data_IF_662201658485
#
_entry.id   IF_662201658485
#
_cell.length_a   1.000
_cell.length_b   1.000
_cell.length_c   1.000
_cell.angle_alpha   90.00
_cell.angle_beta   90.00
_cell.angle_gamma   90.00
#
_symmetry.space_group_name_H-M   'P 1'
#
loop_
_entity.id
_entity.type
_entity.pdbx_description
1 polymer ?
#
# COMPACT_ATOMS: atom_id res chain seq x y z
N UNK A 1 11.79 -10.89 -1.78
CA UNK A 1 10.60 -10.13 -1.12
C UNK A 1 9.41 -12.13 -1.09
N UNK A 2 9.49 -12.41 -2.55
CA UNK A 2 8.32 -13.48 -1.89
C UNK A 2 8.79 -14.39 -0.74
N UNK A 3 9.49 -14.72 -0.67
CA UNK A 3 10.10 -16.08 0.71
C UNK A 3 9.61 -15.13 1.66
N UNK A 4 9.74 -14.18 2.00
CA UNK A 4 9.16 -13.12 3.50
C UNK A 4 8.12 -13.04 3.37
N UNK A 5 7.16 -13.00 2.07
CA UNK A 5 5.80 -12.32 2.00
C UNK A 5 5.02 -14.08 2.48
N UNK A 6 5.33 -15.50 2.10
CA UNK A 6 5.08 -16.08 2.11
C UNK A 6 5.36 -16.88 3.22
N UNK A 7 6.45 -16.79 4.18
CA UNK A 7 6.70 -16.77 5.85
C UNK A 7 6.08 -15.70 6.86
N UNK A 8 5.52 -14.49 5.95
CA UNK A 8 4.94 -13.63 7.19
C UNK A 8 3.22 -13.62 7.21
N UNK A 9 3.04 -13.90 5.69
CA UNK A 9 1.38 -13.95 5.42
C UNK A 9 0.36 -15.41 6.14
N UNK A 10 1.05 -15.20 7.52
CA UNK A 10 0.34 -16.61 7.90
C UNK A 10 -0.98 -16.44 8.28
N UNK A 11 -2.28 -16.69 7.77
CA UNK A 11 -3.58 -17.26 8.36
C UNK A 11 -4.10 -15.48 7.51
N UNK A 12 -3.46 -14.91 6.40
CA UNK A 12 -3.97 -13.80 5.83
C UNK A 12 -4.38 -13.74 4.26
N UNK A 13 -4.51 -12.71 4.13
CA UNK A 13 -4.06 -11.68 2.35
C UNK A 13 -3.07 -10.49 2.20
N UNK A 14 -2.29 -10.63 1.04
CA UNK A 14 -1.89 -9.69 0.63
C UNK A 14 -2.55 -8.57 -0.14
N UNK A 15 -2.47 -7.31 0.02
CA UNK A 15 -2.41 -6.46 -1.17
C UNK A 15 -1.51 -6.06 -2.24
N UNK A 16 -1.63 -6.48 -3.40
CA UNK A 16 -0.66 -6.18 -4.56
C UNK A 16 -1.31 -4.83 -5.13
N UNK A 17 0.08 -3.47 -4.91
CA UNK A 17 -0.21 -2.66 -5.81
C UNK A 17 0.50 -2.28 -6.49
N UNK A 18 0.59 -1.94 -7.68
CA UNK A 18 1.68 -1.76 -8.85
C UNK A 18 2.60 -3.01 -9.15
N UNK A 19 1.80 -3.93 -8.77
CA UNK A 19 2.83 -5.28 -8.82
C UNK A 19 1.78 -6.25 -9.35
N UNK A 20 2.65 -7.19 -10.07
CA UNK A 20 1.93 -8.27 -11.10
C UNK A 20 2.38 -9.56 -10.66
N UNK A 21 3.20 -9.87 -9.88
CA UNK A 21 3.68 -11.38 -9.67
C UNK A 21 3.25 -12.18 -8.54
N UNK A 22 1.86 -11.69 -8.59
CA UNK A 22 0.59 -12.06 -7.48
C UNK A 22 0.98 -13.84 -7.70
N UNK A 23 1.28 -14.69 -8.97
CA UNK A 23 1.78 -15.76 -9.27
C UNK A 23 2.75 -16.76 -8.68
N UNK A 24 3.54 -16.24 -7.71
CA UNK A 24 4.86 -16.53 -7.39
C UNK A 24 4.52 -17.13 -5.67
N UNK A 25 3.20 -15.86 -5.28
CA UNK A 25 3.15 -16.06 -4.01
C UNK A 25 2.28 -17.36 -3.73
N UNK A 26 2.64 -18.38 -2.73
CA UNK A 26 2.04 -19.67 -1.80
C UNK A 26 0.88 -18.72 -0.89
N UNK A 27 0.82 -17.43 -0.51
CA UNK A 27 -0.51 -16.90 -0.21
C UNK A 27 -1.24 -16.23 -0.57
N UNK A 28 -2.42 -16.22 -0.03
CA UNK A 28 -3.67 -15.76 -0.43
C UNK A 28 -3.46 -14.29 -1.00
N UNK A 29 -3.50 -13.52 -2.25
CA UNK A 29 -3.19 -12.54 -2.50
C UNK A 29 -4.48 -11.74 -3.38
N UNK A 30 -4.76 -9.99 -3.26
CA UNK A 30 -5.20 -9.79 -3.96
C UNK A 30 -4.85 -8.39 -4.95
N UNK A 31 -5.08 -8.49 -6.15
CA UNK A 31 -4.89 -7.49 -6.95
C UNK A 31 -5.67 -5.49 -6.20
N UNK A 32 -5.06 -5.30 -5.72
CA UNK A 32 -5.74 -3.80 -4.96
C UNK A 32 -5.71 -2.53 -6.06
N UNK A 33 -4.74 -2.14 -7.03
CA UNK A 33 -4.97 -1.12 -7.60
C UNK A 33 -6.45 -0.99 -8.44
N UNK A 34 -6.73 0.41 -8.33
CA UNK A 34 -8.72 0.81 -8.87
C UNK A 34 -8.98 0.66 -10.12
N UNK A 35 -7.51 0.27 -11.21
CA UNK A 35 -7.90 -0.13 -12.41
C UNK A 35 -8.07 -1.98 -12.37
N UNK A 36 -7.73 -2.61 -10.98
CA UNK A 36 -7.93 -4.13 -11.39
C UNK A 36 -8.95 -4.68 -10.53
N UNK A 37 -9.79 -3.78 -9.49
CA UNK A 37 -11.05 -3.76 -8.73
C UNK A 37 -11.92 -2.27 -8.31
N UNK A 38 -13.24 -2.60 -8.20
CA UNK A 38 -13.75 -1.58 -7.48
C UNK A 38 -14.02 -2.21 -5.81
N UNK A 39 -14.10 -3.35 -5.48
CA UNK A 39 -14.39 -3.49 -4.45
C UNK A 39 -14.27 -3.41 -3.53
N UNK A 40 -13.06 -2.32 -3.22
CA UNK A 40 -12.31 -1.58 -2.61
C UNK A 40 -13.02 -0.56 -2.24
N UNK A 41 -14.13 0.37 -3.41
CA UNK A 41 -14.49 1.17 -2.93
C UNK A 41 -13.42 2.42 -3.09
N UNK A 42 -13.00 2.84 -3.81
CA UNK A 42 -11.68 3.82 -3.91
C UNK A 42 -12.64 5.66 -4.33
N UNK A 43 -13.46 5.35 -4.91
CA UNK A 43 -14.64 6.73 -5.19
C UNK A 43 -15.03 7.52 -4.17
N UNK A 44 -15.23 6.41 -3.07
CA UNK A 44 -15.70 7.10 -1.72
C UNK A 44 -14.34 7.36 -0.65
N UNK A 45 -13.18 7.17 -0.88
CA UNK A 45 -12.57 6.73 0.03
C UNK A 45 -11.89 8.45 0.24
N UNK A 46 -11.53 9.10 1.45
CA UNK A 46 -11.24 10.00 1.74
C UNK A 46 -9.59 10.34 2.65
N UNK A 47 -9.59 9.39 2.83
CA UNK A 47 -8.24 8.97 3.81
C UNK A 47 -7.50 7.99 3.82
N UNK A 48 -6.24 7.46 4.24
CA UNK A 48 -5.86 6.30 4.50
C UNK A 48 -6.50 5.70 5.36
N UNK A 49 -7.33 5.90 7.11
CA UNK A 49 -7.96 5.02 7.49
C UNK A 49 -8.93 4.50 6.63
N UNK A 50 -9.57 4.99 5.83
CA UNK A 50 -10.79 4.50 4.74
C UNK A 50 -10.29 3.60 4.55
N UNK A 51 -9.15 3.59 3.40
CA UNK A 51 -8.07 2.36 3.16
C UNK A 51 -7.80 0.71 3.75
N UNK A 52 -7.24 1.53 4.79
CA UNK A 52 -7.16 0.03 6.01
C UNK A 52 -8.21 -0.86 6.06
N UNK A 53 -9.53 -0.10 6.64
CA UNK A 53 -10.38 -0.41 6.88
C UNK A 53 -11.49 -1.62 5.57
N UNK A 54 -11.61 -0.80 4.39
CA UNK A 54 -11.65 -1.45 3.09
C UNK A 54 -11.01 -2.68 3.10
N UNK A 55 -9.42 -2.58 3.25
CA UNK A 55 -8.21 -3.56 3.25
C UNK A 55 -8.79 -4.71 4.51
N UNK A 56 -9.22 -4.34 5.60
CA UNK A 56 -9.05 -5.67 6.70
C UNK A 56 -10.46 -6.12 6.43
N UNK A 57 -11.53 -5.21 5.73
CA UNK A 57 -12.83 -5.97 5.61
C UNK A 57 -12.74 -7.21 4.35
N UNK A 58 -11.64 -7.36 3.75
CA UNK A 58 -11.30 -8.26 2.51
C UNK A 58 -10.01 -8.97 3.42
N UNK A 59 -10.19 -9.40 4.40
CA UNK A 59 -9.14 -9.75 5.17
C UNK A 59 -7.86 -9.66 4.62
N UNK A 60 -7.32 -8.49 4.43
CA UNK A 60 -5.73 -8.44 4.11
C UNK A 60 -5.28 -7.58 5.53
N UNK A 61 -4.31 -8.66 4.99
CA UNK A 61 -3.13 -7.89 6.58
C UNK A 61 -2.01 -7.31 6.14
N UNK A 62 -1.39 -7.74 4.69
CA UNK A 62 -0.23 -7.23 4.59
C UNK A 62 -0.45 -6.50 3.26
N UNK A 63 0.38 -5.83 3.06
CA UNK A 63 0.42 -4.70 1.69
C UNK A 63 2.17 -4.93 1.50
N UNK A 64 2.08 -5.24 0.00
CA UNK A 64 3.36 -5.36 -0.59
C UNK A 64 2.84 -4.71 -1.77
N UNK A 65 3.98 -3.41 -2.42
CA UNK A 65 3.96 -3.14 -2.99
C UNK A 65 5.51 -2.25 -4.42
N UNK A 66 5.33 -1.83 -5.24
CA UNK A 66 6.52 -2.03 -6.12
C UNK A 66 6.34 -0.44 -6.94
N UNK A 67 7.32 0.67 -6.14
CA UNK A 67 7.22 1.97 -6.47
C UNK A 67 7.57 2.21 -7.66
N UNK A 68 8.38 1.40 -8.64
CA UNK A 68 9.16 1.57 -9.55
C UNK A 68 10.34 2.06 -10.30
N UNK A 69 10.68 2.28 -10.88
CA UNK A 69 12.13 2.64 -11.01
C UNK A 69 12.62 4.47 -10.00
N UNK A 70 10.98 4.77 -9.61
CA UNK A 70 11.65 5.99 -9.24
C UNK A 70 12.02 6.44 -7.71
N UNK A 71 13.09 6.64 -7.55
CA UNK A 71 14.14 6.48 -6.24
C UNK A 71 13.47 7.84 -5.78
N UNK A 72 13.31 8.58 -6.32
CA UNK A 72 12.48 10.06 -5.65
C UNK A 72 11.27 9.63 -4.56
N UNK A 73 10.54 8.98 -5.45
CA UNK A 73 9.37 8.02 -4.86
C UNK A 73 9.19 7.23 -3.84
N UNK A 74 10.74 6.33 -3.72
CA UNK A 74 10.80 5.55 -2.98
C UNK A 74 11.25 6.19 -1.56
N UNK A 75 11.98 7.07 -1.52
CA UNK A 75 12.98 8.60 -0.46
C UNK A 75 11.80 9.02 0.64
N UNK A 76 10.81 9.29 -0.36
CA UNK A 76 9.66 10.03 0.13
C UNK A 76 8.96 8.71 0.99
N UNK A 77 8.77 7.76 0.61
CA UNK A 77 7.96 6.57 1.14
C UNK A 77 8.16 6.00 2.46
N UNK A 78 10.28 6.33 2.23
CA UNK A 78 10.63 5.65 3.66
C UNK A 78 10.61 6.43 4.81
N UNK A 79 10.66 7.52 4.36
CA UNK A 79 10.43 9.15 5.09
C UNK A 79 8.92 8.92 5.99
N UNK A 80 7.71 8.94 4.90
CA UNK A 80 6.18 8.28 5.30
C UNK A 80 6.46 7.26 6.39
N UNK A 81 7.20 6.35 6.33
CA UNK A 81 7.43 4.88 7.02
C UNK A 81 7.57 5.18 8.30
N UNK A 82 8.38 6.58 8.61
CA UNK A 82 9.02 6.82 9.93
C UNK A 82 8.28 7.85 10.42
N UNK A 83 6.76 8.18 9.85
CA UNK A 83 6.25 9.02 10.72
C UNK A 83 6.14 10.76 9.91
N UNK A 84 6.41 10.79 8.99
CA UNK A 84 6.44 12.17 7.96
C UNK A 84 5.70 12.13 7.25
N UNK A 85 5.17 13.25 7.05
CA UNK A 85 4.04 13.35 6.02
C UNK A 85 4.13 13.59 4.90
N UNK A 86 4.64 12.87 4.04
CA UNK A 86 5.23 12.90 2.55
C UNK A 86 5.01 14.14 1.60
N UNK A 87 3.28 14.10 1.67
CA UNK A 87 2.28 14.84 0.89
C UNK A 87 1.52 15.76 1.45
N UNK A 88 2.11 17.23 1.15
CA UNK A 88 1.08 18.24 2.09
C UNK A 88 0.85 19.40 0.66
N UNK A 89 0.02 20.24 1.17
CA UNK A 89 -0.43 21.12 0.27
C UNK A 89 -1.14 20.88 -1.14
N UNK A 90 -0.87 21.39 -2.32
CA UNK A 90 -1.27 21.44 -3.52
C UNK A 90 -0.76 19.61 -4.50
N UNK A 91 0.63 19.27 -4.20
CA UNK A 91 0.78 18.08 -4.27
C UNK A 91 -0.28 16.79 -4.00
N UNK A 92 -0.72 16.94 -2.42
CA UNK A 92 -1.62 16.27 -1.42
C UNK A 92 -3.04 16.28 -2.28
N UNK A 93 -3.79 17.62 -2.64
CA UNK A 93 -4.96 18.13 -3.35
C UNK A 93 -4.66 17.13 -5.04
N UNK A 94 -3.84 17.50 -5.47
CA UNK A 94 -3.44 17.07 -7.01
C UNK A 94 -3.66 14.98 -6.86
N UNK A 95 -2.83 14.74 -6.20
CA UNK A 95 -3.28 13.16 -5.51
C UNK A 95 -4.50 12.71 -5.10
N UNK A 96 -4.88 13.55 -4.55
CA UNK A 96 -6.36 13.32 -3.86
C UNK A 96 -7.69 13.39 -5.36
N UNK A 97 -7.48 13.89 -5.96
CA UNK A 97 -8.25 14.42 -7.45
C UNK A 97 -8.42 13.37 -8.18
N UNK A 98 -7.41 12.52 -7.86
CA UNK A 98 -7.26 11.06 -9.00
C UNK A 98 -7.42 9.96 -8.32
N UNK A 99 -8.28 9.08 -8.41
CA UNK A 99 -8.21 7.80 -7.68
C UNK A 99 -7.66 6.49 -8.08
N UNK A 100 -6.74 6.31 -9.70
CA UNK A 100 -5.56 6.04 -9.82
C UNK A 100 -4.38 6.12 -9.25
N UNK A 101 -3.84 7.44 -8.49
CA UNK A 101 -3.35 7.51 -8.01
C UNK A 101 -3.22 8.24 -6.63
N UNK A 102 -4.32 8.32 -5.71
CA UNK A 102 -4.54 8.56 -4.61
C UNK A 102 -4.27 7.27 -3.66
N UNK A 103 -4.62 6.25 -3.98
CA UNK A 103 -4.35 5.21 -3.31
C UNK A 103 -2.72 5.28 -2.63
N UNK A 104 -2.08 5.51 -2.97
CA UNK A 104 -0.12 6.32 -3.04
C UNK A 104 -0.45 7.22 -1.48
N UNK A 105 -1.43 8.14 -1.96
CA UNK A 105 -1.49 9.40 -0.82
C UNK A 105 -2.01 8.56 0.31
N UNK A 106 -3.35 7.63 0.33
CA UNK A 106 -4.07 6.83 1.80
C UNK A 106 -2.84 6.15 2.39
N UNK A 107 -1.81 5.80 1.11
CA UNK A 107 -1.29 4.40 2.09
C UNK A 107 0.03 5.27 2.54
N UNK A 108 0.51 6.11 2.06
CA UNK A 108 1.38 6.79 3.04
C UNK A 108 0.91 7.67 3.97
N UNK A 109 -0.21 7.76 4.22
CA UNK A 109 -0.89 8.34 5.54
C UNK A 109 -1.28 7.45 6.37
N UNK A 110 -1.44 6.01 5.44
CA UNK A 110 -1.49 5.09 6.82
C UNK A 110 -0.22 4.42 7.48
N UNK A 111 0.74 4.70 6.49
CA UNK A 111 1.94 4.49 7.31
C UNK A 111 2.58 5.78 8.28
N UNK A 112 2.41 7.19 7.90
CA UNK A 112 2.51 8.06 8.92
C UNK A 112 1.90 7.95 10.20
N UNK A 113 0.77 7.43 9.80
CA UNK A 113 -0.04 7.49 11.62
C UNK A 113 -0.08 6.17 11.85
N UNK A 114 1.37 5.45 11.71
CA UNK A 114 1.45 3.72 12.25
C UNK A 114 0.58 3.14 11.97
N UNK A 115 0.00 2.81 11.14
CA UNK A 115 -1.33 1.75 11.07
C UNK A 115 -0.67 0.82 10.43
N UNK A 116 0.33 0.95 9.59
CA UNK A 116 1.45 0.14 8.58
C UNK A 116 2.98 0.02 9.21
N UNK A 117 3.46 -1.20 9.62
CA UNK A 117 4.53 -1.78 10.09
C UNK A 117 5.42 -1.81 8.78
N UNK A 118 6.61 -1.44 8.16
CA UNK A 118 6.94 -2.22 7.91
C UNK A 118 8.12 -3.54 8.03
N UNK A 119 8.01 -4.39 7.14
CA UNK A 119 8.47 -5.58 7.27
C UNK A 119 9.79 -5.91 6.36
N UNK A 120 9.70 -5.54 5.28
CA UNK A 120 10.65 -5.32 4.38
C UNK A 120 10.58 -4.46 3.16
N UNK A 121 11.72 -3.75 3.48
CA UNK A 121 12.10 -2.38 2.07
C UNK A 121 13.13 -3.14 1.24
N UNK A 122 13.06 -3.24 -0.31
CA UNK A 122 14.14 -3.54 -1.01
C UNK A 122 14.28 -2.36 -2.10
N UNK A 123 15.32 -1.98 -2.16
CA UNK A 123 15.27 -0.72 -2.98
C UNK A 123 13.99 0.00 -3.47
N UNK A 124 12.98 -0.60 -4.65
CA UNK A 124 11.98 0.43 -4.56
C UNK A 124 10.44 -0.90 -4.30
N UNK A 125 10.71 -1.55 -3.53
CA UNK A 125 9.67 -2.81 -3.07
C UNK A 125 9.33 -2.83 -1.67
N UNK A 126 8.34 -2.05 -1.29
CA UNK A 126 8.07 -1.97 0.18
C UNK A 126 7.15 -3.35 0.58
N UNK A 127 7.46 -3.74 1.91
CA UNK A 127 6.21 -4.84 2.19
C UNK A 127 5.58 -4.55 3.59
N UNK A 128 4.88 -4.22 4.00
CA UNK A 128 4.14 -3.58 5.32
C UNK A 128 3.04 -4.98 5.75
N UNK A 129 2.85 -4.85 7.55
CA UNK A 129 1.77 -5.43 7.70
C UNK A 129 1.05 -4.43 8.17
N UNK A 130 0.17 -4.86 7.99
CA UNK A 130 -1.27 -4.19 8.64
C UNK A 130 -1.69 -3.94 10.15
N UNK A 131 -1.49 -2.71 11.17
CA UNK A 131 -1.60 -3.28 12.89
C UNK A 131 -3.24 -2.53 12.76
#
# INVERSE_FOLDING_TARGET
MAPVINQEVKNGRVALYDEVFGYVLDVPYYWANPGHTTELGYDRMKSGDDLIAALKAKGITHIYFNLGPDREQAGRWMEAAQGVRPYEGADRASLADNPEVAWKLWLAEAAAARRLTVVQATGTKLFFRID
#
